data_IF_434213507472
#
_entry.id   IF_434213507472
#
_cell.length_a   1.000
_cell.length_b   1.000
_cell.length_c   1.000
_cell.angle_alpha   90.00
_cell.angle_beta   90.00
_cell.angle_gamma   90.00
#
_symmetry.space_group_name_H-M   'P 1'
#
loop_
_entity.id
_entity.type
_entity.pdbx_description
1 polymer ?
#
# COMPACT_ATOMS: atom_id res chain seq x y z
N UNK A 1 -9.39 -15.77 11.83
CA UNK A 1 -9.11 -14.60 11.33
C UNK A 1 -9.95 -14.13 10.77
N UNK A 2 -9.74 -12.71 11.15
CA UNK A 2 -10.49 -11.51 10.75
C UNK A 2 -9.69 -11.73 9.02
N UNK A 3 -11.01 -11.47 7.97
CA UNK A 3 -10.23 -11.06 6.30
C UNK A 3 -9.16 -9.97 6.19
N UNK A 4 -8.43 -9.87 5.59
CA UNK A 4 -7.54 -8.49 6.15
C UNK A 4 -8.40 -7.25 4.85
N UNK A 5 -8.43 -6.28 4.86
CA UNK A 5 -9.05 -5.02 4.75
C UNK A 5 -8.86 -5.33 2.97
N UNK A 6 -9.65 -5.02 1.89
CA UNK A 6 -9.50 -4.63 0.71
C UNK A 6 -8.10 -4.06 0.41
N UNK A 7 -6.91 -3.95 -0.26
CA UNK A 7 -6.31 -2.62 -0.73
C UNK A 7 -6.41 -1.44 -0.49
N UNK A 8 -8.00 -1.19 -1.07
CA UNK A 8 -8.29 0.44 -1.53
C UNK A 8 -8.59 0.75 0.45
N UNK A 9 -9.47 -0.30 0.52
CA UNK A 9 -10.09 0.04 2.23
C UNK A 9 -9.00 0.28 3.25
N UNK A 10 -7.61 -0.44 2.92
CA UNK A 10 -6.55 -0.27 3.98
C UNK A 10 -5.72 1.01 3.77
N UNK A 11 -5.69 1.17 2.04
CA UNK A 11 -5.01 2.65 2.07
C UNK A 11 -5.70 3.84 2.54
N UNK A 12 -6.90 3.83 2.46
CA UNK A 12 -7.75 5.08 2.71
C UNK A 12 -7.95 4.91 4.38
N UNK A 13 -7.98 4.07 4.89
CA UNK A 13 -7.77 3.87 6.33
C UNK A 13 -6.91 4.60 6.90
N UNK A 14 -5.73 4.51 6.29
CA UNK A 14 -3.96 4.67 6.57
C UNK A 14 -4.13 6.36 6.26
N UNK A 15 -4.88 6.90 5.26
CA UNK A 15 -4.82 8.10 4.75
C UNK A 15 -5.73 8.60 6.29
N UNK A 16 -6.65 8.37 6.01
CA UNK A 16 -7.65 8.72 7.31
C UNK A 16 -6.96 8.96 8.51
N UNK A 17 -6.42 8.23 8.95
CA UNK A 17 -5.06 7.85 10.30
C UNK A 17 -4.29 9.32 10.59
N UNK A 18 -3.81 9.17 9.29
CA UNK A 18 -2.58 10.15 8.82
C UNK A 18 -3.18 11.43 9.06
N UNK A 19 -4.38 11.98 8.75
CA UNK A 19 -5.01 13.10 8.80
C UNK A 19 -5.80 13.49 10.28
N UNK A 20 -5.71 12.60 11.18
CA UNK A 20 -6.32 12.45 12.47
C UNK A 20 -5.84 13.62 13.20
N UNK A 21 -6.58 14.61 13.79
CA UNK A 21 -6.04 15.71 14.18
C UNK A 21 -4.67 15.35 15.33
N UNK A 22 -3.64 16.69 15.19
CA UNK A 22 -2.38 16.78 15.41
C UNK A 22 -2.53 17.95 16.02
N UNK A 23 -3.47 18.00 17.29
CA UNK A 23 -2.89 19.51 17.91
C UNK A 23 -1.71 19.11 18.72
N UNK A 24 -0.98 20.28 18.89
CA UNK A 24 -0.38 21.05 19.79
C UNK A 24 -0.64 20.82 20.72
N UNK A 25 0.56 20.17 21.51
CA UNK A 25 0.01 19.81 23.02
C UNK A 25 -0.94 18.37 23.42
N UNK A 26 -1.20 17.93 22.37
CA UNK A 26 -1.74 16.56 22.73
C UNK A 26 -0.53 15.06 22.34
N UNK A 27 -1.27 14.59 23.45
CA UNK A 27 -0.38 13.36 23.57
C UNK A 27 -0.13 12.54 22.20
N UNK A 28 0.52 12.65 21.22
CA UNK A 28 0.88 11.52 20.26
C UNK A 28 0.79 10.30 20.16
N UNK A 29 0.72 9.31 21.15
CA UNK A 29 0.81 7.89 21.64
C UNK A 29 -0.40 7.36 20.67
N UNK A 30 -1.29 7.62 20.83
CA UNK A 30 -2.70 7.34 20.51
C UNK A 30 -2.39 7.44 18.72
N UNK A 31 -1.99 8.68 18.17
CA UNK A 31 -2.11 8.21 16.73
C UNK A 31 -1.35 7.52 16.26
N UNK A 32 0.14 7.98 16.96
CA UNK A 32 1.41 6.61 16.42
C UNK A 32 1.54 5.50 16.52
N UNK A 33 0.17 5.01 17.25
CA UNK A 33 -0.01 3.59 17.42
C UNK A 33 -1.45 3.25 16.21
N UNK A 34 -2.34 4.08 16.00
CA UNK A 34 -3.38 3.76 14.91
C UNK A 34 -2.65 3.94 13.79
N UNK A 35 -2.00 4.99 13.68
CA UNK A 35 -1.48 4.99 12.34
C UNK A 35 -0.45 3.79 12.12
N UNK A 36 0.42 2.63 13.05
CA UNK A 36 0.95 1.65 13.25
C UNK A 36 0.13 0.37 12.69
N UNK A 37 -1.23 0.20 13.52
CA UNK A 37 -1.59 -0.68 13.15
C UNK A 37 -2.57 -0.30 11.53
N UNK A 38 -2.97 0.62 11.22
CA UNK A 38 -3.21 0.85 9.56
C UNK A 38 -1.52 0.81 8.69
N UNK A 39 -0.75 0.59 8.95
CA UNK A 39 0.47 0.24 8.33
C UNK A 39 0.35 -1.10 7.84
N UNK A 40 0.28 -1.87 9.32
CA UNK A 40 -0.12 -3.46 9.24
C UNK A 40 -0.80 -4.23 8.50
N UNK A 41 -1.78 -3.20 8.21
CA UNK A 41 -3.53 -3.76 7.36
C UNK A 41 -2.99 -3.65 5.71
N UNK A 42 -2.21 -1.87 5.70
CA UNK A 42 -1.83 -1.80 4.08
C UNK A 42 -0.80 -2.89 3.87
N UNK A 43 0.01 -3.37 4.85
CA UNK A 43 1.04 -4.72 4.17
C UNK A 43 0.58 -6.25 4.15
N UNK A 44 -0.27 -6.32 5.05
CA UNK A 44 -0.91 -7.32 4.72
C UNK A 44 -1.76 -7.55 3.41
N UNK A 45 -2.30 -6.66 3.11
CA UNK A 45 -3.10 -6.78 1.84
C UNK A 45 -2.22 -6.72 0.57
N UNK A 46 -1.01 -5.88 0.35
CA UNK A 46 0.29 -6.16 -0.49
C UNK A 46 1.05 -7.47 -0.43
N UNK A 47 0.48 -7.93 0.88
CA UNK A 47 1.27 -9.14 0.80
C UNK A 47 -0.01 -10.56 0.19
N UNK A 48 -0.92 -10.49 0.48
CA UNK A 48 -2.40 -11.01 0.02
C UNK A 48 -2.94 -10.59 -1.92
N UNK A 49 -2.49 -9.34 -2.46
CA UNK A 49 -2.32 -9.32 -3.94
C UNK A 49 -1.39 -10.22 -4.75
N UNK A 50 -0.39 -10.94 -4.02
CA UNK A 50 0.68 -11.78 -4.48
C UNK A 50 -0.33 -13.32 -5.02
N UNK A 51 -1.21 -13.39 -3.89
CA UNK A 51 -1.30 -14.86 -3.77
C UNK A 51 -2.90 -15.06 -4.53
N UNK A 52 -3.17 -13.94 -5.00
CA UNK A 52 -4.84 -13.65 -6.06
C UNK A 52 -4.35 -13.58 -7.91
N UNK A 53 -3.19 -13.41 -7.52
CA UNK A 53 -2.46 -13.31 -9.02
C UNK A 53 -1.83 -14.67 -9.45
N UNK A 54 -2.34 -15.82 -9.35
CA UNK A 54 -2.15 -17.23 -9.32
C UNK A 54 -2.19 -17.65 -10.89
N UNK A 55 -2.63 -16.65 -11.88
CA UNK A 55 -2.53 -17.00 -13.08
C UNK A 55 -0.91 -16.66 -13.58
N UNK A 56 -0.46 -17.83 -13.93
CA UNK A 56 0.89 -17.73 -14.69
C UNK A 56 1.71 -16.68 -15.40
N UNK A 57 0.63 -15.80 -15.89
CA UNK A 57 0.65 -14.24 -16.46
C UNK A 57 1.69 -13.43 -15.45
N UNK A 58 1.65 -13.45 -14.02
CA UNK A 58 2.78 -12.48 -13.38
C UNK A 58 4.35 -13.71 -13.58
N UNK A 59 4.43 -14.75 -14.15
CA UNK A 59 5.55 -15.28 -13.77
C UNK A 59 6.29 -14.86 -15.46
N UNK A 60 5.77 -14.37 -16.15
CA UNK A 60 6.21 -14.00 -17.36
C UNK A 60 6.53 -12.56 -17.27
N UNK A 61 5.65 -11.57 -16.58
CA UNK A 61 6.49 -9.81 -16.79
C UNK A 61 6.52 -9.67 -15.43
N UNK A 62 6.05 -10.52 -14.46
CA UNK A 62 6.12 -9.98 -13.01
C UNK A 62 7.58 -9.95 -12.23
N UNK A 63 8.64 -9.74 -12.98
CA UNK A 63 10.16 -9.57 -12.22
C UNK A 63 10.05 -8.08 -12.32
N UNK A 64 9.22 -6.99 -12.81
CA UNK A 64 9.29 -5.21 -12.07
C UNK A 64 8.52 -5.01 -11.31
N UNK A 65 7.52 -5.06 -11.41
CA UNK A 65 5.73 -5.49 -10.70
C UNK A 65 6.16 -6.01 -8.86
N UNK A 66 7.15 -7.24 -9.55
CA UNK A 66 7.38 -7.54 -7.64
C UNK A 66 8.65 -7.16 -6.96
N UNK A 67 9.46 -6.57 -7.99
CA UNK A 67 10.01 -5.91 -7.21
C UNK A 67 10.10 -4.65 -6.80
N UNK A 68 8.98 -4.11 -7.83
CA UNK A 68 8.62 -2.88 -7.16
C UNK A 68 7.49 -2.98 -5.74
N UNK A 69 6.91 -3.87 -6.01
CA UNK A 69 6.17 -4.29 -4.43
C UNK A 69 6.80 -4.41 -3.10
N UNK A 70 7.98 -5.09 -3.37
CA UNK A 70 9.04 -5.57 -2.36
C UNK A 70 9.69 -4.42 -2.12
N UNK A 71 9.91 -3.77 -2.95
CA UNK A 71 10.43 -2.11 -2.29
C UNK A 71 9.71 -1.17 -1.82
N UNK A 72 8.03 -1.38 -1.79
CA UNK A 72 7.12 -0.76 -1.29
C UNK A 72 6.84 -1.28 0.00
N UNK A 73 7.19 -2.64 0.34
CA UNK A 73 7.27 -3.19 1.48
C UNK A 73 8.20 -2.71 2.25
N UNK A 74 9.20 -2.73 2.06
CA UNK A 74 10.58 -2.30 2.47
C UNK A 74 9.89 -1.30 2.57
N UNK A 75 10.03 -0.23 1.75
CA UNK A 75 9.58 1.36 2.25
C UNK A 75 8.38 1.53 3.40
N UNK A 76 7.53 0.15 3.65
CA UNK A 76 6.57 0.75 4.72
C UNK A 76 6.91 -0.43 5.77
N UNK A 77 7.70 -1.16 6.05
CA UNK A 77 8.43 -2.19 6.97
C UNK A 77 9.69 -1.11 8.11
N UNK A 78 10.22 0.05 6.82
CA UNK A 78 11.07 0.76 7.71
C UNK A 78 10.55 2.23 8.14
N UNK A 79 8.83 2.57 7.95
CA UNK A 79 7.91 3.22 8.87
C UNK A 79 7.57 3.23 9.67
N UNK A 80 7.73 1.54 10.01
CA UNK A 80 6.62 0.83 10.91
C UNK A 80 7.76 1.50 12.57
N UNK A 81 8.73 1.39 13.05
CA UNK A 81 9.25 1.67 14.53
C UNK A 81 9.49 3.36 14.09
N UNK A 82 10.04 3.86 12.74
CA UNK A 82 9.86 4.97 13.09
C UNK A 82 9.22 6.11 13.47
N UNK A 83 7.83 5.52 13.23
CA UNK A 83 6.41 6.29 13.36
C UNK A 83 6.48 6.19 15.16
N UNK A 84 6.77 5.54 15.27
CA UNK A 84 6.77 5.63 17.09
C UNK A 84 7.80 6.64 17.41
N UNK A 85 8.71 6.58 17.16
CA UNK A 85 9.84 7.06 17.95
C UNK A 85 10.00 8.54 16.90
N UNK A 86 9.74 8.97 15.95
CA UNK A 86 9.70 10.39 15.41
C UNK A 86 9.75 11.45 16.16
N UNK A 87 10.54 12.60 15.80
CA UNK A 87 10.42 13.56 16.38
C UNK A 87 9.84 14.78 15.52
N UNK A 88 10.20 14.55 14.18
CA UNK A 88 9.22 15.26 13.13
C UNK A 88 8.21 14.29 12.52
N UNK A 89 7.02 15.06 13.18
CA UNK A 89 5.34 14.16 12.66
C UNK A 89 5.53 14.98 11.71
N UNK A 90 5.72 15.53 11.18
CA UNK A 90 4.72 16.31 10.28
C UNK A 90 5.68 15.84 8.80
N UNK A 91 6.96 16.02 9.09
CA UNK A 91 7.77 15.60 7.87
C UNK A 91 7.71 13.89 7.44
N UNK A 92 7.62 12.98 8.67
CA UNK A 92 6.84 11.41 8.31
C UNK A 92 5.54 11.38 8.04
N UNK A 93 4.74 12.14 8.48
CA UNK A 93 3.18 11.99 7.98
C UNK A 93 3.42 12.37 6.49
N UNK A 94 3.97 13.24 5.89
CA UNK A 94 4.47 13.97 4.74
C UNK A 94 5.46 12.63 3.67
N UNK A 95 6.05 11.88 3.99
CA UNK A 95 6.49 10.90 3.73
C UNK A 95 5.67 9.61 3.49
N UNK A 96 5.29 9.08 4.67
CA UNK A 96 4.09 8.38 4.23
C UNK A 96 2.97 8.32 3.47
N UNK A 97 2.40 10.09 3.44
CA UNK A 97 1.46 10.12 2.31
C UNK A 97 2.08 9.64 0.77
N UNK A 98 3.46 10.24 0.86
CA UNK A 98 3.94 9.74 -0.54
C UNK A 98 3.94 8.68 -0.58
N UNK A 99 4.61 7.42 0.45
CA UNK A 99 4.49 6.24 -0.35
C UNK A 99 2.75 5.66 -0.39
N UNK A 100 2.08 6.48 0.40
CA UNK A 100 0.53 6.22 0.03
C UNK A 100 0.07 5.94 -1.54
N UNK A 101 0.66 7.35 -1.92
CA UNK A 101 0.54 7.62 -3.85
C UNK A 101 1.33 6.66 -4.46
N UNK A 102 2.72 6.51 -4.07
CA UNK A 102 3.45 5.02 -4.80
C UNK A 102 2.85 3.87 -5.17
N UNK A 103 1.92 3.44 -3.54
CA UNK A 103 1.26 2.02 -3.65
C UNK A 103 0.18 2.14 -4.32
N UNK A 104 -0.58 3.27 -4.66
CA UNK A 104 -1.63 3.39 -5.50
C UNK A 104 -1.42 3.49 -7.10
N UNK A 105 -0.38 4.39 -7.06
CA UNK A 105 -0.27 3.77 -8.74
C UNK A 105 0.57 2.49 -8.78
N UNK A 106 1.05 1.84 -7.93
CA UNK A 106 1.33 0.93 -8.58
C UNK A 106 -0.12 -0.69 -8.50
N UNK A 107 -0.77 0.20 -8.05
CA UNK A 107 -2.03 -1.35 -8.21
C UNK A 107 -2.71 -0.34 -9.44
N UNK A 108 -2.45 0.83 -9.69
CA UNK A 108 -3.47 1.36 -10.91
C UNK A 108 -2.35 0.92 -11.75
N UNK A 109 -0.98 0.91 -12.22
CA UNK A 109 -0.46 -0.01 -13.58
C UNK A 109 -0.72 -1.51 -13.48
N UNK A 110 -0.92 -2.25 -12.24
CA UNK A 110 -1.65 -3.44 -12.33
C UNK A 110 -2.69 -3.93 -13.08
N UNK A 111 -3.88 -2.81 -12.53
CA UNK A 111 -4.86 -3.06 -13.06
C UNK A 111 -5.07 -2.56 -14.29
N UNK A 112 -4.14 -1.35 -14.92
CA UNK A 112 -4.05 -1.32 -16.51
C UNK A 112 -3.85 -2.39 -17.68
N UNK A 113 -2.30 -3.08 -16.67
CA UNK A 113 -1.96 -4.36 -17.57
C UNK A 113 -2.84 -5.08 -17.98
N UNK A 114 -3.57 -5.66 -16.88
CA UNK A 114 -4.64 -6.73 -17.00
C UNK A 114 -6.14 -6.21 -17.96
N UNK A 115 -5.95 -4.79 -18.06
CA UNK A 115 -6.70 -4.58 -19.00
C UNK A 115 -6.68 -4.61 -20.19
N UNK A 116 -5.54 -4.03 -20.42
CA UNK A 116 -4.67 -3.71 -22.11
C UNK A 116 -5.06 -5.14 -22.44
N UNK A 117 -4.93 -6.16 -21.66
CA UNK A 117 -4.28 -7.52 -21.83
C UNK A 117 -5.70 -8.02 -22.78
N UNK A 118 -6.61 -8.26 -21.87
CA UNK A 118 -8.62 -8.34 -22.01
C UNK A 118 -8.62 -7.89 -23.20
N UNK A 119 -8.30 -6.53 -24.10
CA UNK A 119 -8.64 -6.01 -24.88
C UNK A 119 -8.05 -6.58 -26.39
N UNK A 120 -6.39 -7.20 -25.84
CA UNK A 120 -5.95 -7.78 -27.23
C UNK A 120 -6.64 -9.42 -27.53
N UNK A 121 -6.72 -10.00 -26.68
CA UNK A 121 -7.14 -11.40 -26.59
C UNK A 121 -8.49 -11.19 -26.91
N UNK A 122 -10.05 -10.37 -26.73
CA UNK A 122 -11.02 -10.41 -27.92
C UNK A 122 -10.54 -9.84 -28.81
N UNK A 123 -9.82 -8.81 -29.41
CA UNK A 123 -9.98 -8.30 -30.81
C UNK A 123 -9.23 -9.46 -31.52
N UNK A 124 -8.64 -10.55 -31.30
CA UNK A 124 -8.87 -11.65 -32.53
C UNK A 124 -9.75 -12.58 -33.27
N UNK A 125 -10.39 -12.50 -33.54
CA UNK A 125 -11.39 -12.99 -33.88
C UNK A 125 -12.23 -12.22 -35.17
N UNK A 126 -11.38 -11.79 -36.20
CA UNK A 126 -12.03 -11.92 -37.52
C UNK A 126 -11.15 -12.57 -38.39
#
# INVERSE_FOLDING_TARGET
MPVPPALPAALQALDAALDAPRRPGVALGNWRWVVRQRMGAVRDALVGEAAGSDDGWLAARGGSAFRERNALLARLGAFGPAILETSDVEATRAELKRLLLDIQRHVQRLHDLAYDEVELELGGSE
#
